data_IF_428879744971
#
_entry.id   IF_428879744971
#
_cell.length_a   1.000
_cell.length_b   1.000
_cell.length_c   1.000
_cell.angle_alpha   90.00
_cell.angle_beta   90.00
_cell.angle_gamma   90.00
#
_symmetry.space_group_name_H-M   'P 1'
#
loop_
_entity.id
_entity.type
_entity.pdbx_description
1 polymer ?
#
# COMPACT_ATOMS: atom_id res chain seq x y z
N UNK A 1 9.73 0.71 4.96
CA UNK A 1 9.63 0.69 6.62
C UNK A 1 8.64 -0.01 6.48
N UNK A 2 8.29 -0.82 7.90
CA UNK A 2 7.05 -1.94 8.29
C UNK A 2 6.67 -1.15 9.12
N UNK A 3 4.68 -1.37 9.34
CA UNK A 3 4.30 -1.00 10.41
C UNK A 3 3.44 -2.23 10.87
N UNK A 4 3.71 -2.54 12.18
CA UNK A 4 2.44 -3.15 12.81
C UNK A 4 1.80 -2.50 13.53
N UNK A 5 0.71 -3.71 14.26
CA UNK A 5 -0.10 -3.25 15.43
C UNK A 5 0.28 -3.78 16.79
N UNK A 6 -0.22 -3.73 17.61
CA UNK A 6 0.04 -4.19 18.99
C UNK A 6 0.42 -6.35 19.30
N UNK A 7 -0.30 -6.43 18.12
CA UNK A 7 -0.21 -8.21 18.06
C UNK A 7 0.85 -8.40 17.38
N UNK A 8 1.93 -7.94 16.19
CA UNK A 8 2.38 -7.73 15.67
C UNK A 8 1.96 -7.82 13.88
N UNK A 9 0.71 -8.01 13.67
CA UNK A 9 0.16 -8.16 12.53
C UNK A 9 0.66 -6.60 11.59
N UNK A 10 1.48 -6.85 10.44
CA UNK A 10 1.49 -6.15 9.70
C UNK A 10 0.53 -5.40 9.47
N UNK A 11 -0.09 -3.72 9.57
CA UNK A 11 -0.93 -3.01 8.76
C UNK A 11 -0.69 -2.77 7.93
N UNK A 12 0.61 -1.82 7.56
CA UNK A 12 0.97 -1.27 6.08
C UNK A 12 2.62 -1.01 6.13
N UNK A 13 2.84 -1.41 4.58
CA UNK A 13 4.48 -1.14 4.36
C UNK A 13 4.71 0.39 3.71
N UNK A 14 5.80 0.97 4.10
CA UNK A 14 6.01 2.01 3.08
C UNK A 14 6.89 1.72 2.32
N UNK A 15 7.07 2.21 0.79
CA UNK A 15 8.20 1.99 0.33
C UNK A 15 8.69 3.46 -0.05
N UNK A 16 9.97 3.69 0.22
CA UNK A 16 10.31 5.46 0.07
C UNK A 16 11.04 4.78 -1.26
N UNK A 17 11.53 6.20 -2.49
CA UNK A 17 11.35 6.04 -3.75
C UNK A 17 13.30 5.99 -3.47
N UNK A 18 13.95 6.33 -2.53
CA UNK A 18 15.43 5.90 -2.69
C UNK A 18 15.39 4.66 -2.17
N UNK A 19 14.71 4.45 -1.88
CA UNK A 19 15.44 2.30 -1.33
C UNK A 19 14.94 1.28 -2.21
N UNK A 20 14.29 1.81 -3.47
CA UNK A 20 14.30 0.74 -4.48
C UNK A 20 15.54 0.52 -5.18
N UNK A 21 16.01 -0.09 -5.02
CA UNK A 21 17.88 -0.50 -5.21
C UNK A 21 17.99 -1.79 -5.30
N UNK A 22 17.01 -3.08 -5.61
CA UNK A 22 17.03 -4.29 -6.10
C UNK A 22 16.50 -4.35 -7.29
N UNK A 23 17.27 -5.20 -7.88
CA UNK A 23 15.95 -5.48 -9.26
C UNK A 23 14.62 -5.77 -9.33
N UNK A 24 14.49 -6.43 -8.24
CA UNK A 24 13.11 -6.96 -8.49
C UNK A 24 12.91 -7.31 -6.28
N UNK A 25 11.78 -6.58 -5.61
CA UNK A 25 11.74 -7.03 -4.17
C UNK A 25 9.88 -7.23 -4.44
N UNK A 26 9.35 -8.51 -3.51
CA UNK A 26 8.24 -8.31 -3.38
C UNK A 26 8.55 -7.52 -1.91
N UNK A 27 7.46 -6.43 -1.30
CA UNK A 27 7.48 -5.92 0.06
C UNK A 27 6.28 -6.87 1.02
N UNK A 28 5.20 -7.21 0.51
CA UNK A 28 4.34 -8.12 0.71
C UNK A 28 4.39 -9.59 1.26
N UNK A 29 4.49 -10.16 2.16
CA UNK A 29 4.26 -11.70 2.18
C UNK A 29 3.35 -12.60 1.26
N UNK A 30 4.11 -13.40 0.92
CA UNK A 30 3.64 -14.44 0.06
C UNK A 30 2.39 -14.55 -0.11
N UNK A 31 1.49 -14.92 1.10
CA UNK A 31 0.49 -15.06 1.60
C UNK A 31 -0.94 -14.16 1.77
N UNK A 32 -0.31 -12.25 1.64
CA UNK A 32 -0.94 -11.70 1.45
C UNK A 32 -2.05 -11.59 0.18
N UNK A 33 -3.44 -10.86 0.63
CA UNK A 33 -4.53 -10.90 -1.14
C UNK A 33 -3.88 -9.84 -1.71
N UNK A 34 -3.15 -9.09 -1.69
CA UNK A 34 -2.59 -8.24 -2.21
C UNK A 34 -0.96 -8.20 -2.37
N UNK A 35 -0.54 -8.05 -3.35
CA UNK A 35 1.23 -8.26 -3.68
C UNK A 35 1.73 -7.20 -4.57
N UNK A 36 2.52 -6.55 -3.14
CA UNK A 36 3.29 -5.09 -3.90
C UNK A 36 4.82 -5.62 -4.10
N UNK A 37 5.16 -5.11 -5.06
CA UNK A 37 6.56 -5.73 -5.40
C UNK A 37 7.35 -3.99 -6.11
N UNK A 38 8.35 -4.18 -5.44
CA UNK A 38 9.01 -2.60 -6.61
C UNK A 38 10.70 -3.47 -7.11
N UNK A 39 10.71 -2.48 -7.95
CA UNK A 39 11.89 -2.92 -9.56
C UNK A 39 12.94 -2.03 -9.58
N UNK A 40 13.61 -2.16 -9.67
CA UNK A 40 15.13 -1.18 -10.32
C UNK A 40 15.44 -1.81 -11.69
N UNK A 41 15.20 -1.51 -12.78
CA UNK A 41 15.96 -2.39 -14.35
C UNK A 41 16.59 -0.74 -14.92
N UNK A 42 17.56 -1.96 -15.30
CA UNK A 42 18.31 -1.16 -16.35
C UNK A 42 17.82 -0.77 -17.28
N UNK A 43 18.61 -0.19 -18.23
CA UNK A 43 18.03 0.26 -19.71
C UNK A 43 18.52 -0.98 -20.41
N UNK A 44 17.17 -1.37 -21.29
CA UNK A 44 17.20 -2.26 -22.15
C UNK A 44 17.06 -3.77 -21.54
N UNK A 45 16.72 -3.78 -20.13
CA UNK A 45 16.04 -5.28 -19.59
C UNK A 45 14.50 -5.30 -20.46
N UNK A 46 14.50 -7.19 -20.77
CA UNK A 46 13.63 -6.96 -20.75
C UNK A 46 12.11 -8.20 -20.33
N UNK A 47 11.64 -7.91 -20.27
CA UNK A 47 10.44 -8.63 -19.03
C UNK A 47 9.68 -9.51 -20.31
N UNK A 48 9.75 -10.73 -20.50
CA UNK A 48 9.21 -11.87 -21.64
C UNK A 48 7.68 -11.90 -21.47
N UNK A 49 7.55 -11.87 -22.75
CA UNK A 49 5.91 -12.10 -22.89
C UNK A 49 5.05 -12.64 -22.46
N UNK A 50 4.36 -12.79 -21.19
CA UNK A 50 3.62 -13.00 -20.42
C UNK A 50 2.02 -12.78 -20.31
N UNK A 51 1.27 -13.88 -19.58
CA UNK A 51 0.04 -13.54 -18.97
C UNK A 51 -0.53 -14.20 -17.73
N UNK A 52 -0.87 -13.61 -16.86
CA UNK A 52 -1.45 -14.63 -15.67
C UNK A 52 -2.49 -15.35 -15.87
N UNK A 53 -2.38 -16.56 -15.46
CA UNK A 53 -3.58 -17.47 -15.07
C UNK A 53 -4.18 -17.28 -14.52
N UNK A 54 -5.52 -17.50 -15.05
CA UNK A 54 -6.99 -16.94 -14.11
C UNK A 54 -6.78 -17.96 -12.79
N UNK A 55 -6.78 -17.52 -12.03
CA UNK A 55 -7.29 -18.53 -10.96
C UNK A 55 -8.38 -18.24 -9.75
N UNK A 56 -8.82 -18.94 -9.05
CA UNK A 56 -9.61 -18.38 -8.31
C UNK A 56 -9.60 -18.25 -6.73
N UNK A 57 -9.60 -16.87 -6.13
CA UNK A 57 -9.58 -16.22 -5.34
C UNK A 57 -10.51 -16.08 -4.25
N UNK A 58 -10.11 -16.06 -2.76
CA UNK A 58 -11.27 -15.65 -1.84
C UNK A 58 -10.72 -14.74 -1.04
N UNK A 59 -11.18 -13.28 -0.97
CA UNK A 59 -10.75 -12.15 -0.54
C UNK A 59 -11.76 -11.57 0.40
N UNK A 60 -10.79 -11.74 1.64
CA UNK A 60 -11.60 -11.33 2.86
C UNK A 60 -11.31 -9.57 3.06
N UNK A 61 -10.15 -9.09 3.17
CA UNK A 61 -9.69 -8.07 3.22
C UNK A 61 -9.47 -6.95 2.04
N UNK A 62 -9.54 -5.53 2.51
CA UNK A 62 -9.34 -4.51 1.47
C UNK A 62 -8.53 -4.06 1.50
N UNK A 63 -7.51 -4.38 1.07
CA UNK A 63 -5.95 -3.29 0.56
C UNK A 63 -6.14 -2.47 0.18
N UNK A 64 -5.35 -1.48 0.29
CA UNK A 64 -5.13 -0.32 -0.62
C UNK A 64 -3.67 0.43 -0.83
N UNK A 65 -3.28 0.77 -2.05
CA UNK A 65 -1.93 0.99 -2.28
C UNK A 65 -2.17 2.38 -2.53
N UNK A 66 -1.33 3.57 -2.26
CA UNK A 66 -1.29 4.86 -2.75
C UNK A 66 0.15 4.81 -3.25
N UNK A 67 0.06 5.74 -4.22
CA UNK A 67 1.46 5.91 -4.81
C UNK A 67 1.59 7.91 -5.06
N UNK A 68 2.56 8.64 -4.29
CA UNK A 68 2.69 10.07 -4.56
C UNK A 68 3.34 9.99 -5.85
N UNK A 69 2.53 11.04 -6.68
CA UNK A 69 2.79 11.04 -7.60
C UNK A 69 3.45 12.86 -7.81
N UNK A 70 3.00 13.64 -6.99
CA UNK A 70 3.68 15.22 -6.69
C UNK A 70 2.99 15.62 -5.19
N UNK A 71 4.30 16.52 -5.20
CA UNK A 71 3.21 16.59 -3.60
C UNK A 71 3.69 15.85 -2.24
N UNK A 72 2.66 16.70 -1.31
CA UNK A 72 3.62 15.35 -0.02
C UNK A 72 1.93 15.06 1.01
N UNK A 73 2.01 13.93 1.43
CA UNK A 73 0.41 13.79 2.69
C UNK A 73 0.91 13.23 3.45
N UNK A 74 0.64 13.10 4.48
CA UNK A 74 0.29 12.95 5.93
C UNK A 74 -0.41 11.41 5.88
N UNK A 75 0.14 9.95 6.03
CA UNK A 75 -0.64 8.89 6.62
C UNK A 75 -1.18 8.73 7.94
N UNK A 76 -1.81 8.69 8.45
CA UNK A 76 -2.27 8.16 9.51
C UNK A 76 -2.85 6.39 10.01
N UNK A 77 -1.88 5.84 10.80
CA UNK A 77 -2.09 4.33 10.49
C UNK A 77 -3.12 3.93 12.06
N UNK A 78 -4.20 3.49 12.11
CA UNK A 78 -4.79 3.52 13.03
C UNK A 78 -5.02 1.47 13.61
N UNK A 79 -4.88 1.36 14.68
CA UNK A 79 -5.33 -0.27 15.30
C UNK A 79 -6.79 -0.50 14.94
N UNK A 80 -7.11 -1.60 14.00
CA UNK A 80 -8.70 -2.21 13.87
C UNK A 80 -9.76 -2.42 15.19
N UNK A 81 -9.36 -2.54 16.28
CA UNK A 81 -10.49 -2.58 17.57
C UNK A 81 -10.10 -1.88 18.60
N UNK A 82 -9.37 -0.21 18.69
CA UNK A 82 -9.61 0.51 19.55
C UNK A 82 -9.36 1.87 18.90
N UNK A 83 -9.18 1.75 17.52
CA UNK A 83 -9.28 3.08 16.90
C UNK A 83 -8.05 4.02 17.36
N UNK A 84 -7.27 3.54 18.48
CA UNK A 84 -5.87 4.06 18.14
C UNK A 84 -4.92 4.24 17.66
N UNK A 85 -4.24 6.13 16.99
CA UNK A 85 -3.47 5.99 16.39
C UNK A 85 -1.75 5.17 16.75
N UNK A 86 -1.40 4.49 15.54
CA UNK A 86 -0.14 3.63 15.43
C UNK A 86 0.87 4.00 15.14
N UNK A 87 0.87 5.04 13.77
CA UNK A 87 1.78 5.57 13.40
C UNK A 87 1.16 7.16 12.39
N UNK A 88 2.12 7.73 12.24
CA UNK A 88 2.28 8.74 11.27
C UNK A 88 3.04 8.58 10.22
N UNK A 89 3.22 8.93 8.83
CA UNK A 89 4.27 8.55 7.97
C UNK A 89 4.13 9.72 7.02
N UNK A 90 5.06 10.28 6.67
CA UNK A 90 4.97 11.67 5.46
C UNK A 90 5.33 10.82 4.35
N UNK A 91 4.60 10.74 2.98
CA UNK A 91 4.87 10.32 1.99
C UNK A 91 5.03 11.55 0.64
N UNK A 92 6.27 11.56 0.30
CA UNK A 92 6.39 12.59 -0.61
C UNK A 92 6.60 12.19 -2.37
N UNK A 93 6.57 13.29 -2.95
CA UNK A 93 6.84 12.62 -4.60
C UNK A 93 7.61 11.19 -4.64
N UNK A 94 6.99 10.05 -5.76
CA UNK A 94 7.24 8.90 -5.73
C UNK A 94 7.49 7.87 -4.73
N UNK A 95 6.88 7.87 -3.69
CA UNK A 95 6.97 7.46 -2.27
C UNK A 95 5.31 6.56 -2.81
N UNK A 96 5.14 5.41 -1.63
CA UNK A 96 4.72 4.53 -1.83
C UNK A 96 4.00 3.96 -0.64
N UNK A 97 2.79 3.41 -0.31
CA UNK A 97 2.10 2.97 0.93
C UNK A 97 1.46 1.96 0.43
N UNK A 98 1.45 0.28 0.94
CA UNK A 98 0.41 -0.42 0.76
C UNK A 98 -0.17 -0.65 2.41
N UNK A 99 -1.18 -0.71 2.66
CA UNK A 99 -2.25 -0.59 3.61
C UNK A 99 -2.73 -2.18 3.56
N UNK A 100 -2.77 -2.93 3.86
CA UNK A 100 -3.18 -4.17 4.64
C UNK A 100 -4.61 -4.71 5.25
N UNK A 101 -4.39 -3.65 6.42
CA UNK A 101 -5.29 -4.28 7.31
C UNK A 101 -5.24 -2.44 8.14
N UNK A 102 -6.43 -2.29 8.95
CA UNK A 102 -6.57 -1.23 10.50
C UNK A 102 -7.19 -0.14 9.60
N UNK A 103 -7.04 0.94 10.08
CA UNK A 103 -7.98 2.14 9.78
C UNK A 103 -6.47 2.81 9.67
N UNK A 104 -7.15 4.17 8.34
CA UNK A 104 -6.19 4.87 8.04
C UNK A 104 -6.96 6.36 7.59
N UNK A 105 -6.15 7.62 7.82
CA UNK A 105 -6.42 9.11 7.43
C UNK A 105 -5.27 9.39 6.53
N UNK A 106 -5.67 10.43 5.60
CA UNK A 106 -4.70 11.43 5.16
C UNK A 106 -5.19 12.91 4.81
N UNK A 107 -3.95 12.95 5.24
CA UNK A 107 -3.44 14.99 5.44
C UNK A 107 -2.98 15.61 4.67
N UNK A 108 -3.72 15.97 3.32
CA UNK A 108 -2.62 16.86 2.49
C UNK A 108 -1.57 18.19 2.94
N UNK A 109 -0.23 17.66 2.90
CA UNK A 109 0.91 18.40 3.49
C UNK A 109 1.20 19.57 2.47
N UNK A 110 1.17 19.31 1.12
CA UNK A 110 1.40 20.44 0.21
C UNK A 110 0.27 19.61 -0.99
N UNK A 111 0.33 20.41 -1.69
CA UNK A 111 -0.48 20.58 -3.22
C UNK A 111 -0.23 19.01 -3.80
N UNK A 112 -0.85 18.14 -4.15
CA UNK A 112 -0.31 16.41 -4.05
C UNK A 112 -1.16 16.06 -4.84
N UNK A 113 -1.01 14.90 -5.88
CA UNK A 113 -1.37 14.24 -6.77
C UNK A 113 -0.68 12.86 -6.47
N UNK A 114 -1.76 11.85 -6.45
CA UNK A 114 -1.58 10.58 -6.18
C UNK A 114 -2.10 9.76 -6.49
N UNK A 115 -2.24 8.65 -6.84
CA UNK A 115 -3.18 7.10 -7.52
C UNK A 115 -3.53 6.53 -6.32
N UNK A 116 -4.05 5.67 -6.01
CA UNK A 116 -5.02 4.66 -5.36
C UNK A 116 -5.09 3.41 -6.00
N UNK A 117 -4.70 2.09 -5.56
CA UNK A 117 -5.26 0.49 -6.00
C UNK A 117 -5.72 -0.19 -4.91
N UNK A 118 -6.81 -0.30 -5.02
CA UNK A 118 -7.10 -1.22 -4.14
C UNK A 118 -8.16 -2.17 -4.60
N UNK A 119 -8.51 -3.51 -3.70
CA UNK A 119 -9.85 -4.78 -4.53
C UNK A 119 -11.25 -4.12 -5.08
N UNK A 120 -11.29 -3.97 -5.70
CA UNK A 120 -12.55 -4.25 -5.91
C UNK A 120 -13.52 -5.86 -6.21
N UNK A 121 -14.97 -5.42 -6.66
CA UNK A 121 -15.71 -4.63 -6.68
C UNK A 121 -15.73 -3.28 -6.33
N UNK A 122 -15.56 -1.83 -6.34
CA UNK A 122 -16.27 -0.91 -5.12
C UNK A 122 -18.17 -0.79 -5.17
N UNK A 123 -18.56 -0.84 -3.86
CA UNK A 123 -19.33 -0.62 -3.51
C UNK A 123 -19.23 0.69 -2.20
N UNK A 124 -20.31 1.87 -2.40
CA UNK A 124 -20.06 3.06 -1.83
C UNK A 124 -20.35 2.51 -0.66
N UNK A 125 -21.61 1.61 0.07
CA UNK A 125 -22.13 1.14 1.11
C UNK A 125 -21.34 0.53 2.19
N UNK A 126 -20.47 0.02 1.27
CA UNK A 126 -19.62 -1.66 1.70
C UNK A 126 -18.32 -1.27 2.31
N UNK A 127 -18.06 -0.13 1.03
CA UNK A 127 -16.40 0.03 1.09
C UNK A 127 -15.47 0.43 2.53
N UNK A 128 -15.95 1.14 3.09
CA UNK A 128 -15.28 1.67 4.22
C UNK A 128 -16.37 2.12 5.67
N UNK A 129 -16.03 2.21 6.71
CA UNK A 129 -16.88 2.82 8.04
C UNK A 129 -15.71 3.48 8.57
N UNK A 130 -16.88 5.04 8.78
CA UNK A 130 -15.89 5.67 9.16
C UNK A 130 -15.97 5.86 11.31
N UNK A 131 -14.92 6.31 11.45
CA UNK A 131 -14.82 6.36 13.08
C UNK A 131 -14.01 7.63 13.46
#
# INVERSE_FOLDING_TARGET
MIIVDKNNRTLAIVTFYKDIIQNREFVTDETEEMQFAKFNLQKGHIVNKHYHQKQKRSIHSTAETIIVLDGKIEVSLFEETSNSLIEKVVLESKDSIVMLQGGHSLVVLEDAKFVEVKQGPYSENLDKEIF
#
